data_IF_086935621453
#
_entry.id   IF_086935621453
#
_cell.length_a   1.000
_cell.length_b   1.000
_cell.length_c   1.000
_cell.angle_alpha   90.00
_cell.angle_beta   90.00
_cell.angle_gamma   90.00
#
_symmetry.space_group_name_H-M   'P 1'
#
loop_
_entity.id
_entity.type
_entity.pdbx_description
1 polymer ?
#
# COMPACT_ATOMS: atom_id res chain seq x y z
N UNK A 1 -22.46 -58.50 72.62
CA UNK A 1 -22.88 -57.59 72.20
C UNK A 1 -22.38 -56.89 71.51
N UNK A 2 -22.12 -56.38 70.34
CA UNK A 2 -21.17 -55.38 69.22
C UNK A 2 -21.41 -53.85 70.04
N UNK A 3 -19.94 -53.29 69.46
CA UNK A 3 -19.98 -51.61 69.35
C UNK A 3 -19.83 -51.36 68.20
N UNK A 4 -20.97 -50.10 68.72
CA UNK A 4 -20.75 -48.68 67.65
C UNK A 4 -20.43 -47.13 67.80
N UNK A 5 -19.05 -47.18 66.90
CA UNK A 5 -18.44 -45.72 67.21
C UNK A 5 -19.34 -45.10 65.93
N UNK A 6 -20.27 -43.46 66.55
CA UNK A 6 -20.06 -42.68 65.28
C UNK A 6 -19.62 -41.97 65.33
N UNK A 7 -18.36 -41.58 64.58
CA UNK A 7 -17.56 -40.50 64.07
C UNK A 7 -18.53 -39.49 62.46
N UNK A 8 -18.65 -38.51 62.99
CA UNK A 8 -19.27 -37.47 61.99
C UNK A 8 -18.45 -36.84 61.28
N UNK A 9 -17.81 -37.36 59.84
CA UNK A 9 -16.94 -37.31 58.87
C UNK A 9 -17.49 -35.54 58.62
N UNK A 10 -16.41 -34.98 58.81
CA UNK A 10 -16.62 -33.82 58.24
C UNK A 10 -16.34 -33.57 56.81
N UNK A 11 -17.43 -33.21 55.53
CA UNK A 11 -17.17 -33.52 53.91
C UNK A 11 -16.66 -32.07 53.90
N UNK A 12 -15.31 -32.00 53.73
CA UNK A 12 -14.53 -30.87 53.15
C UNK A 12 -14.91 -30.58 51.59
N UNK A 13 -15.79 -29.99 51.05
CA UNK A 13 -16.02 -29.82 49.56
C UNK A 13 -14.95 -28.54 49.54
N UNK A 14 -13.82 -29.58 49.16
CA UNK A 14 -13.13 -28.71 48.05
C UNK A 14 -13.48 -27.69 46.60
N UNK A 15 -13.66 -26.81 47.00
CA UNK A 15 -13.59 -25.88 45.64
C UNK A 15 -12.60 -25.45 45.01
N UNK A 16 -12.53 -26.51 43.98
CA UNK A 16 -11.08 -26.20 42.98
C UNK A 16 -11.78 -24.46 42.40
N UNK A 17 -11.26 -23.78 42.26
CA UNK A 17 -11.55 -22.39 41.80
C UNK A 17 -10.48 -22.59 40.90
N UNK A 18 -10.75 -22.65 39.65
CA UNK A 18 -10.67 -22.84 38.08
C UNK A 18 -10.51 -21.18 37.81
N UNK A 19 -9.21 -20.60 38.61
CA UNK A 19 -9.14 -19.47 37.90
C UNK A 19 -8.28 -19.76 36.86
N UNK A 20 -9.17 -20.18 35.66
CA UNK A 20 -8.40 -19.40 34.38
C UNK A 20 -7.85 -18.64 34.54
N UNK A 21 -6.73 -18.01 34.41
CA UNK A 21 -5.94 -17.39 34.20
C UNK A 21 -6.33 -16.95 32.50
N UNK A 22 -7.41 -16.19 31.87
CA UNK A 22 -7.69 -15.45 30.83
C UNK A 22 -6.59 -14.26 30.60
N UNK A 23 -5.64 -14.84 29.82
CA UNK A 23 -4.66 -13.75 29.81
C UNK A 23 -4.61 -12.59 28.69
N UNK A 24 -5.62 -11.47 29.39
CA UNK A 24 -5.51 -10.42 28.52
C UNK A 24 -5.21 -10.00 27.04
N UNK A 25 -5.93 -10.13 26.25
CA UNK A 25 -5.00 -10.07 24.76
C UNK A 25 -3.95 -8.91 24.77
N UNK A 26 -2.75 -9.68 24.25
CA UNK A 26 -1.72 -8.62 24.74
C UNK A 26 -1.70 -8.07 23.18
N UNK A 27 -1.21 -6.44 23.46
CA UNK A 27 -1.08 -5.90 21.71
C UNK A 27 0.53 -5.61 21.53
N UNK A 28 0.82 -6.65 20.61
CA UNK A 28 1.82 -5.82 20.61
C UNK A 28 2.28 -5.30 19.48
N UNK A 29 2.95 -4.06 18.97
CA UNK A 29 3.38 -3.17 18.52
C UNK A 29 5.05 -3.29 18.07
N UNK A 30 5.64 -3.42 16.81
CA UNK A 30 6.47 -3.16 15.90
C UNK A 30 6.28 -2.16 15.17
N UNK A 31 7.70 -1.42 14.99
CA UNK A 31 7.95 -0.80 14.07
C UNK A 31 9.86 -0.58 13.80
N UNK A 32 9.43 -0.28 12.29
CA UNK A 32 11.10 0.09 11.69
C UNK A 32 10.99 0.64 10.46
N UNK A 33 12.02 0.76 9.32
CA UNK A 33 12.14 1.57 8.38
C UNK A 33 12.31 0.38 7.07
N UNK A 34 11.89 0.78 6.11
CA UNK A 34 11.94 0.51 4.92
C UNK A 34 11.30 1.26 3.71
N UNK A 35 11.99 0.81 2.73
CA UNK A 35 11.26 1.69 1.05
C UNK A 35 11.41 3.02 1.53
N UNK A 36 12.29 4.30 1.71
CA UNK A 36 12.47 4.77 2.34
C UNK A 36 11.41 5.43 3.23
N UNK A 37 10.70 4.99 4.03
CA UNK A 37 9.35 4.89 4.80
C UNK A 37 9.57 4.35 6.14
N UNK A 38 8.92 4.82 7.04
CA UNK A 38 8.53 3.29 8.46
C UNK A 38 7.02 2.67 7.96
N UNK A 39 7.19 1.38 9.17
CA UNK A 39 6.17 0.57 9.21
C UNK A 39 5.79 0.67 10.39
N UNK A 40 4.56 0.60 10.71
CA UNK A 40 4.16 0.25 12.23
C UNK A 40 3.18 -0.73 11.99
N UNK A 41 3.42 -1.83 12.79
CA UNK A 41 2.84 -3.15 12.84
C UNK A 41 2.10 -3.75 14.12
N UNK A 42 1.00 -3.45 14.62
CA UNK A 42 -0.11 -4.14 15.37
C UNK A 42 -0.77 -5.18 15.16
N UNK A 43 -0.26 -6.29 16.38
CA UNK A 43 -0.95 -7.37 16.01
C UNK A 43 -1.42 -7.95 17.61
N UNK A 44 -2.42 -8.64 17.97
CA UNK A 44 -2.36 -9.02 19.18
C UNK A 44 -2.37 -10.99 19.83
N UNK A 45 -1.53 -10.99 19.90
CA UNK A 45 -0.50 -12.34 20.84
C UNK A 45 -1.54 -13.11 21.16
N UNK A 46 -1.37 -14.28 20.79
CA UNK A 46 -1.89 -15.82 21.05
C UNK A 46 -1.13 -16.59 22.20
N UNK A 47 -1.21 -17.50 22.83
CA UNK A 47 -0.36 -18.19 23.74
C UNK A 47 0.92 -18.92 22.84
N UNK A 48 0.65 -19.02 21.36
CA UNK A 48 1.53 -19.91 20.16
C UNK A 48 2.27 -18.70 19.71
N UNK A 49 2.08 -17.38 19.61
CA UNK A 49 2.98 -16.88 19.38
C UNK A 49 4.17 -16.44 19.28
N UNK A 50 4.72 -16.53 18.61
CA UNK A 50 6.54 -16.66 18.46
C UNK A 50 7.08 -15.08 19.42
N UNK A 51 8.24 -14.97 19.90
CA UNK A 51 8.27 -13.84 20.50
C UNK A 51 8.95 -12.51 19.49
N UNK A 52 8.62 -11.51 20.02
CA UNK A 52 8.35 -10.19 19.35
C UNK A 52 9.13 -9.69 18.38
N UNK A 53 10.85 -10.16 19.20
CA UNK A 53 11.90 -9.68 18.22
C UNK A 53 12.22 -10.43 17.34
N UNK A 54 11.35 -12.13 17.17
CA UNK A 54 12.13 -13.09 16.46
C UNK A 54 10.77 -12.47 14.87
N UNK A 55 9.53 -12.39 15.70
CA UNK A 55 8.54 -11.54 14.40
C UNK A 55 9.06 -10.63 13.65
N UNK A 56 9.53 -9.72 14.43
CA UNK A 56 10.29 -8.56 14.07
C UNK A 56 11.49 -8.64 12.49
N UNK A 57 12.48 -9.44 13.46
CA UNK A 57 13.13 -9.62 12.40
C UNK A 57 12.95 -10.52 11.23
N UNK A 58 12.30 -11.05 10.87
CA UNK A 58 11.69 -11.94 9.87
C UNK A 58 10.92 -10.93 9.40
N UNK A 59 9.96 -10.46 9.54
CA UNK A 59 9.60 -9.07 8.74
C UNK A 59 10.61 -8.00 8.07
N UNK A 60 11.59 -7.84 8.73
CA UNK A 60 12.28 -6.74 8.41
C UNK A 60 13.15 -7.54 7.22
N UNK A 61 13.44 -9.03 7.46
CA UNK A 61 14.23 -9.40 6.00
C UNK A 61 13.06 -9.92 5.53
N UNK A 62 11.91 -9.80 4.92
CA UNK A 62 11.47 -9.92 4.02
C UNK A 62 10.54 -8.61 3.21
N UNK A 63 10.80 -7.59 3.97
CA UNK A 63 10.85 -6.07 3.33
C UNK A 63 11.84 -5.92 2.80
N UNK A 64 13.34 -6.58 3.62
CA UNK A 64 14.48 -5.85 2.61
C UNK A 64 14.79 -7.05 1.69
N UNK A 65 14.09 -8.11 1.75
CA UNK A 65 13.85 -8.86 0.06
C UNK A 65 13.06 -8.61 -1.01
N UNK A 66 12.09 -7.76 -0.64
CA UNK A 66 11.06 -6.44 -1.38
C UNK A 66 11.67 -5.40 -2.27
N UNK A 67 12.33 -4.75 -1.24
CA UNK A 67 13.87 -4.02 -1.30
C UNK A 67 14.24 -4.17 -2.62
N UNK A 68 15.61 -5.65 -2.00
CA UNK A 68 16.23 -6.20 -3.49
C UNK A 68 15.61 -6.37 -4.35
N UNK A 69 14.36 -6.71 -4.54
CA UNK A 69 13.68 -7.08 -5.73
C UNK A 69 12.94 -5.76 -6.64
N UNK A 70 12.93 -4.98 -6.01
CA UNK A 70 11.98 -3.68 -6.22
C UNK A 70 12.20 -2.50 -6.25
N UNK A 71 13.50 -2.09 -5.65
CA UNK A 71 13.72 -0.84 -5.44
C UNK A 71 14.49 0.09 -6.44
N UNK A 72 13.83 1.02 -7.14
CA UNK A 72 14.99 2.21 -8.08
C UNK A 72 15.78 2.64 -7.45
N UNK A 73 16.20 2.41 -5.87
CA UNK A 73 17.16 3.37 -5.44
C UNK A 73 18.17 2.69 -5.04
N UNK A 74 18.17 1.15 -5.27
CA UNK A 74 19.34 0.86 -5.31
C UNK A 74 19.99 0.43 -6.50
N UNK A 75 20.60 0.06 -6.86
CA UNK A 75 21.78 -0.08 -8.11
C UNK A 75 21.57 -1.23 -8.67
N UNK A 76 21.81 -1.99 -7.30
CA UNK A 76 21.97 -3.67 -7.60
C UNK A 76 20.58 -4.10 -7.59
N UNK A 77 19.21 -3.61 -7.62
CA UNK A 77 18.22 -4.59 -7.32
C UNK A 77 17.87 -5.86 -8.58
N UNK A 78 16.81 -6.09 -8.62
CA UNK A 78 16.92 -7.14 -9.38
C UNK A 78 15.66 -6.17 -10.65
N UNK A 79 14.96 -4.89 -10.31
CA UNK A 79 14.12 -3.90 -10.67
C UNK A 79 15.37 -3.47 -11.70
N UNK A 80 16.35 -3.10 -10.79
CA UNK A 80 17.39 -1.58 -11.31
C UNK A 80 18.09 -2.26 -12.44
N UNK A 81 18.38 -4.32 -12.03
CA UNK A 81 19.01 -4.67 -13.34
C UNK A 81 18.60 -4.95 -14.32
N UNK A 82 17.43 -4.84 -14.53
CA UNK A 82 16.51 -5.34 -15.66
C UNK A 82 16.26 -3.88 -16.39
N UNK A 83 16.41 -2.45 -15.99
CA UNK A 83 16.07 -1.37 -16.62
C UNK A 83 17.76 -1.30 -17.04
N UNK A 84 18.60 -1.50 -16.46
CA UNK A 84 20.49 -1.45 -16.59
C UNK A 84 20.31 -2.43 -17.86
N UNK A 85 19.14 -3.54 -18.68
CA UNK A 85 19.24 -4.27 -19.32
C UNK A 85 19.51 -3.46 -21.00
N UNK A 86 20.14 -3.58 -21.81
CA UNK A 86 19.91 -3.33 -23.14
C UNK A 86 19.48 -4.25 -24.49
N UNK A 87 19.95 -5.80 -24.26
CA UNK A 87 19.22 -6.62 -25.03
C UNK A 87 17.69 -6.93 -25.15
N UNK A 88 17.59 -7.36 -26.11
CA UNK A 88 15.95 -7.65 -26.46
C UNK A 88 15.63 -9.36 -25.58
N UNK A 89 16.54 -9.53 -25.04
CA UNK A 89 16.75 -11.19 -24.49
C UNK A 89 15.83 -10.96 -23.26
N UNK A 90 14.75 -11.91 -22.94
CA UNK A 90 14.02 -12.05 -21.80
C UNK A 90 15.49 -11.98 -20.51
N UNK A 91 14.74 -11.19 -19.61
CA UNK A 91 15.43 -11.89 -18.18
C UNK A 91 14.52 -12.07 -17.56
N UNK A 92 15.03 -13.08 -16.42
CA UNK A 92 14.43 -14.09 -15.50
C UNK A 92 14.38 -13.36 -14.44
N UNK A 93 13.44 -13.19 -13.49
CA UNK A 93 12.72 -12.05 -12.32
C UNK A 93 12.11 -13.09 -11.02
N UNK A 94 12.47 -12.91 -9.95
CA UNK A 94 11.62 -13.33 -8.94
C UNK A 94 10.27 -13.32 -8.97
N UNK A 95 9.78 -14.40 -8.47
CA UNK A 95 7.90 -14.95 -8.64
C UNK A 95 7.88 -13.21 -7.85
N UNK A 96 8.36 -12.66 -7.11
CA UNK A 96 7.29 -11.64 -6.73
C UNK A 96 7.62 -10.32 -7.85
N UNK A 97 8.40 -10.08 -8.22
CA UNK A 97 8.53 -9.30 -9.03
C UNK A 97 8.06 -9.70 -10.04
N UNK A 98 7.23 -10.72 -10.76
CA UNK A 98 6.47 -11.22 -11.73
C UNK A 98 5.72 -10.98 -11.25
N UNK A 99 5.01 -11.12 -9.85
CA UNK A 99 3.66 -11.18 -9.61
C UNK A 99 3.07 -9.75 -9.64
N UNK A 100 4.29 -8.28 -9.23
CA UNK A 100 3.59 -7.11 -8.71
C UNK A 100 3.98 -6.40 -10.42
N UNK A 101 4.92 -7.11 -11.63
CA UNK A 101 4.35 -6.64 -12.82
C UNK A 101 3.57 -7.02 -12.82
N UNK A 102 2.93 -8.27 -13.04
CA UNK A 102 1.64 -8.93 -13.92
C UNK A 102 0.29 -7.65 -12.78
N UNK A 103 0.00 -7.49 -11.70
CA UNK A 103 -1.00 -6.42 -11.48
C UNK A 103 -0.48 -5.24 -12.43
N UNK A 104 0.92 -4.79 -11.71
CA UNK A 104 0.76 -3.53 -12.61
C UNK A 104 0.16 -3.36 -14.19
N UNK A 105 0.36 -4.28 -15.09
CA UNK A 105 -0.09 -4.73 -16.50
C UNK A 105 -1.90 -4.80 -16.34
N UNK A 106 -1.90 -5.43 -15.57
CA UNK A 106 -3.53 -5.69 -15.58
C UNK A 106 -4.31 -4.73 -15.01
N UNK A 107 -3.35 -3.62 -14.40
CA UNK A 107 -4.22 -1.94 -13.56
C UNK A 107 -4.00 -1.00 -14.82
N UNK A 108 -2.83 -1.05 -15.40
CA UNK A 108 -2.45 -0.12 -16.73
C UNK A 108 -4.11 -0.71 -17.61
N UNK A 109 -4.05 -1.75 -18.16
CA UNK A 109 -5.25 -1.90 -18.94
C UNK A 109 -6.97 -1.44 -18.38
N UNK A 110 -6.63 -1.86 -16.95
CA UNK A 110 -8.14 -1.62 -16.65
C UNK A 110 -8.22 0.43 -16.20
N UNK A 111 -7.04 0.78 -16.23
CA UNK A 111 -7.32 2.09 -15.81
C UNK A 111 -7.16 3.32 -17.51
N UNK A 112 -7.23 2.26 -18.16
CA UNK A 112 -7.11 2.69 -19.62
C UNK A 112 -5.67 3.55 -19.79
N UNK A 113 -4.42 2.95 -19.38
CA UNK A 113 -3.11 3.47 -19.28
C UNK A 113 -3.23 4.60 -18.18
N UNK A 114 -3.73 5.28 -17.27
CA UNK A 114 -3.54 6.38 -16.16
C UNK A 114 -2.64 5.63 -15.06
N UNK A 115 -2.71 4.58 -15.27
CA UNK A 115 -1.51 3.56 -14.00
C UNK A 115 -0.54 2.95 -15.13
N UNK A 116 0.80 3.57 -15.44
CA UNK A 116 1.52 3.08 -16.22
C UNK A 116 2.82 3.17 -15.18
N UNK A 117 3.74 1.80 -15.24
CA UNK A 117 4.69 1.88 -14.24
C UNK A 117 6.18 2.12 -15.24
N UNK A 118 5.69 2.63 -16.51
CA UNK A 118 7.14 2.89 -17.23
C UNK A 118 7.45 4.21 -17.10
N UNK A 119 6.65 4.93 -16.91
CA UNK A 119 7.07 6.47 -16.43
C UNK A 119 8.03 6.87 -15.82
N UNK A 120 8.89 5.85 -15.30
CA UNK A 120 10.13 6.26 -14.96
C UNK A 120 11.07 7.16 -15.17
N UNK A 121 11.00 7.47 -16.72
CA UNK A 121 12.03 8.29 -17.45
C UNK A 121 11.61 10.01 -17.10
N UNK A 122 9.75 9.66 -17.17
CA UNK A 122 9.30 11.46 -16.90
C UNK A 122 9.25 11.71 -15.39
N UNK A 123 9.23 10.41 -14.64
CA UNK A 123 9.07 10.30 -12.82
C UNK A 123 11.02 11.45 -12.21
N UNK A 124 11.58 10.66 -13.36
CA UNK A 124 12.96 11.13 -13.08
C UNK A 124 13.51 12.46 -13.76
N UNK A 125 12.68 12.98 -15.35
CA UNK A 125 12.82 14.41 -15.60
C UNK A 125 12.34 15.37 -14.41
N UNK A 126 10.86 14.99 -14.06
CA UNK A 126 10.92 15.81 -12.99
C UNK A 126 11.42 15.66 -11.73
N UNK A 127 12.11 15.46 -11.39
CA UNK A 127 13.10 15.18 -10.35
C UNK A 127 12.16 14.58 -8.83
N UNK A 128 11.38 13.44 -8.88
CA UNK A 128 10.34 12.66 -8.24
C UNK A 128 11.32 11.32 -8.42
N UNK A 129 12.15 11.09 -9.31
CA UNK A 129 13.01 9.98 -9.14
C UNK A 129 14.66 9.96 -8.60
N UNK A 130 15.26 9.35 -8.84
CA UNK A 130 16.68 9.16 -7.74
C UNK A 130 17.90 10.18 -8.91
N UNK A 131 17.42 10.53 -10.07
CA UNK A 131 17.96 11.48 -11.11
C UNK A 131 17.97 12.91 -10.22
N UNK A 132 19.43 13.64 -10.55
CA UNK A 132 19.68 15.14 -10.18
C UNK A 132 18.48 15.92 -10.52
N UNK A 133 17.70 16.66 -9.91
CA UNK A 133 16.53 17.56 -9.61
C UNK A 133 17.13 19.16 -10.98
N UNK A 134 17.00 18.65 -11.88
CA UNK A 134 16.99 19.49 -12.76
C UNK A 134 16.52 21.40 -12.48
N UNK A 135 17.43 22.51 -12.32
CA UNK A 135 17.09 24.17 -11.50
C UNK A 135 15.57 24.27 -12.63
N UNK A 136 15.37 23.71 -13.52
CA UNK A 136 14.32 24.37 -14.37
C UNK A 136 13.35 23.73 -14.80
N UNK A 137 11.73 23.98 -14.96
CA UNK A 137 11.09 22.99 -15.47
C UNK A 137 11.63 22.60 -17.10
N UNK A 138 11.34 21.20 -17.28
CA UNK A 138 11.67 20.52 -18.38
C UNK A 138 10.78 21.43 -19.35
N UNK A 139 11.21 21.52 -20.52
CA UNK A 139 10.56 22.24 -21.78
C UNK A 139 9.77 20.70 -22.46
N UNK A 140 8.71 21.34 -23.96
CA UNK A 140 8.31 20.47 -24.10
C UNK A 140 9.26 19.39 -25.33
N UNK A 141 10.16 19.95 -25.65
CA UNK A 141 11.55 18.45 -26.40
C UNK A 141 11.96 17.57 -25.50
N UNK A 142 12.28 18.14 -24.38
CA UNK A 142 12.96 17.40 -23.14
C UNK A 142 11.31 16.24 -23.02
N UNK A 143 11.03 16.98 -22.51
CA UNK A 143 9.51 16.06 -22.11
C UNK A 143 9.56 15.02 -23.26
N UNK A 144 9.19 15.32 -24.71
CA UNK A 144 8.69 14.77 -25.23
C UNK A 144 9.81 13.07 -26.42
N UNK A 145 11.15 13.90 -25.44
CA UNK A 145 12.23 12.73 -25.79
C UNK A 145 12.05 11.58 -24.65
N UNK A 146 11.62 11.94 -23.46
CA UNK A 146 11.61 10.98 -22.17
C UNK A 146 10.02 10.35 -22.43
N UNK A 147 9.57 10.82 -23.20
CA UNK A 147 8.11 10.07 -23.62
C UNK A 147 8.29 9.07 -24.63
N UNK A 148 9.35 8.78 -25.35
CA UNK A 148 9.51 8.57 -26.37
C UNK A 148 10.18 6.59 -25.72
N UNK A 149 10.80 6.47 -24.57
CA UNK A 149 11.03 6.00 -23.44
C UNK A 149 9.80 5.73 -23.10
N UNK A 150 8.71 5.56 -22.61
CA UNK A 150 7.80 5.43 -22.25
C UNK A 150 6.77 4.58 -23.13
N UNK A 151 5.91 3.86 -22.35
CA UNK A 151 4.83 3.00 -23.03
C UNK A 151 4.53 1.00 -22.49
N UNK A 152 3.95 0.97 -22.22
CA UNK A 152 3.43 -0.49 -21.05
C UNK A 152 3.69 -1.40 -22.42
N UNK A 153 3.32 -1.15 -23.60
CA UNK A 153 3.32 -2.01 -24.83
C UNK A 153 4.49 -2.42 -25.34
N UNK A 154 5.76 -1.83 -24.76
CA UNK A 154 7.12 -2.06 -24.84
C UNK A 154 7.58 -3.15 -23.73
N UNK A 155 6.81 -3.80 -22.98
CA UNK A 155 7.29 -3.99 -21.93
C UNK A 155 6.19 -5.81 -22.05
N UNK A 156 6.69 -6.52 -21.78
CA UNK A 156 6.06 -8.08 -21.32
C UNK A 156 6.80 -9.17 -20.31
N UNK A 157 5.68 -9.72 -20.22
CA UNK A 157 5.75 -10.91 -18.69
C UNK A 157 5.39 -12.09 -19.74
N UNK A 158 6.18 -13.14 -19.51
CA UNK A 158 6.09 -14.70 -20.20
C UNK A 158 6.55 -15.45 -19.02
N UNK A 159 5.66 -16.11 -18.27
CA UNK A 159 5.79 -16.74 -16.65
C UNK A 159 6.96 -15.68 -15.85
N UNK A 160 8.05 -15.97 -15.31
CA UNK A 160 8.80 -15.06 -14.45
C UNK A 160 9.92 -14.14 -15.43
N UNK A 161 9.95 -14.27 -16.99
CA UNK A 161 10.60 -13.47 -18.16
C UNK A 161 10.01 -12.37 -18.37
N UNK A 162 11.05 -11.17 -18.03
CA UNK A 162 10.56 -9.94 -18.62
C UNK A 162 11.30 -10.08 -19.53
N UNK A 163 10.63 -8.99 -21.18
CA UNK A 163 11.30 -8.43 -21.79
C UNK A 163 10.83 -7.44 -22.24
N UNK A 164 12.02 -6.11 -22.81
CA UNK A 164 11.62 -5.07 -23.13
C UNK A 164 12.27 -4.52 -24.88
N UNK A 165 11.09 -4.18 -25.45
CA UNK A 165 11.75 -4.28 -26.79
C UNK A 165 11.80 -2.87 -26.93
N UNK A 166 12.10 -1.77 -26.07
CA UNK A 166 12.84 -0.55 -26.24
C UNK A 166 13.76 -0.37 -24.76
N UNK A 167 15.28 -0.39 -25.87
CA UNK A 167 16.19 -0.52 -24.71
C UNK A 167 16.13 0.69 -23.66
N UNK A 168 15.79 1.37 -23.72
CA UNK A 168 15.89 2.75 -22.78
C UNK A 168 14.33 2.87 -21.99
N UNK A 169 13.60 1.44 -21.82
CA UNK A 169 12.23 1.66 -20.90
C UNK A 169 12.98 1.35 -19.40
N UNK A 170 12.51 2.31 -18.96
CA UNK A 170 12.60 1.63 -17.45
C UNK A 170 11.68 1.92 -16.33
N UNK A 171 11.15 0.86 -15.79
CA UNK A 171 10.39 0.40 -15.48
C UNK A 171 10.30 0.39 -13.99
N UNK A 172 9.15 1.45 -13.23
CA UNK A 172 9.10 2.26 -11.86
C UNK A 172 8.01 1.40 -10.80
N UNK A 173 8.30 0.38 -10.24
CA UNK A 173 7.23 0.01 -9.45
C UNK A 173 6.84 0.95 -7.88
N UNK A 174 7.37 1.93 -7.64
CA UNK A 174 6.96 2.74 -6.32
C UNK A 174 5.42 2.69 -5.99
N UNK A 175 4.18 2.71 -7.20
CA UNK A 175 3.07 2.87 -7.22
C UNK A 175 2.40 1.57 -6.53
N UNK A 176 3.33 1.08 -6.85
CA UNK A 176 2.36 -1.30 -6.17
C UNK A 176 3.05 -1.83 -5.10
N UNK A 177 4.66 -1.27 -5.09
CA UNK A 177 5.38 -2.17 -4.25
C UNK A 177 5.50 -2.15 -3.24
N UNK A 178 5.02 -1.22 -2.51
CA UNK A 178 4.65 -0.93 -0.99
C UNK A 178 3.48 -1.56 -0.66
N UNK A 179 1.99 -1.36 -1.24
CA UNK A 179 1.32 -2.15 -0.80
C UNK A 179 1.68 -3.61 -1.19
N UNK A 180 2.30 -4.03 -1.93
CA UNK A 180 2.89 -5.38 -1.97
C UNK A 180 3.82 -5.59 -0.89
N UNK A 181 4.49 -4.76 -0.36
CA UNK A 181 5.38 -4.95 1.10
C UNK A 181 4.53 -5.30 2.18
N UNK A 182 2.94 -4.25 2.56
CA UNK A 182 1.99 -4.64 3.31
C UNK A 182 1.88 -5.81 3.15
N UNK A 183 1.07 -6.70 1.56
CA UNK A 183 0.45 -7.81 1.81
C UNK A 183 1.66 -9.05 1.94
N UNK A 184 2.95 -8.77 1.88
CA UNK A 184 4.26 -9.83 2.21
C UNK A 184 3.63 -10.23 3.81
N UNK A 185 3.71 -8.50 4.71
CA UNK A 185 3.84 -8.91 5.82
C UNK A 185 2.24 -9.44 6.37
N UNK A 186 1.30 -9.14 6.15
CA UNK A 186 0.34 -9.79 6.50
C UNK A 186 -0.53 -11.29 6.17
N UNK A 187 0.37 -11.74 4.99
CA UNK A 187 0.57 -13.13 4.55
C UNK A 187 1.49 -13.99 5.46
N UNK A 188 2.85 -12.89 5.98
CA UNK A 188 3.64 -13.74 6.73
C UNK A 188 2.82 -13.69 8.74
N UNK A 189 2.04 -12.96 9.01
CA UNK A 189 1.41 -12.84 10.25
C UNK A 189 0.02 -13.34 10.21
N UNK A 190 -0.66 -13.97 9.62
CA UNK A 190 -1.50 -15.06 9.08
C UNK A 190 -0.83 -16.33 9.43
N UNK A 191 0.21 -16.84 8.52
CA UNK A 191 0.77 -18.01 8.32
C UNK A 191 1.49 -18.36 9.85
N UNK A 192 1.37 -17.27 10.76
CA UNK A 192 1.56 -17.69 12.57
C UNK A 192 -0.15 -17.58 13.12
N UNK A 193 -0.92 -17.95 12.35
CA UNK A 193 -2.29 -18.06 13.30
C UNK A 193 -2.73 -16.28 14.02
N UNK A 194 -2.15 -15.44 12.88
CA UNK A 194 -2.79 -14.19 13.74
C UNK A 194 -3.23 -13.26 13.14
N UNK A 195 -5.41 -13.96 13.87
CA UNK A 195 -6.06 -13.55 13.22
C UNK A 195 -6.47 -12.30 12.86
N UNK A 196 -5.38 -11.39 14.01
CA UNK A 196 -6.42 -9.80 14.62
C UNK A 196 -4.65 -9.22 14.55
N UNK A 197 -4.51 -8.28 13.16
CA UNK A 197 -3.64 -7.08 13.07
C UNK A 197 -3.77 -6.07 12.22
N UNK A 198 -3.14 -4.93 12.59
CA UNK A 198 -2.72 -3.94 11.27
C UNK A 198 -1.72 -3.79 10.72
N UNK A 199 -1.26 -3.71 9.80
CA UNK A 199 0.61 -4.05 9.19
C UNK A 199 -0.16 -2.21 8.62
N UNK A 200 0.82 -1.15 8.82
CA UNK A 200 0.98 0.07 8.43
C UNK A 200 2.58 -0.03 7.52
N UNK A 201 2.58 0.12 6.05
CA UNK A 201 4.25 0.70 5.41
C UNK A 201 3.62 2.10 5.19
N UNK A 202 4.29 3.44 5.58
CA UNK A 202 4.10 4.30 4.58
C UNK A 202 2.67 5.13 4.15
N UNK A 203 1.68 5.01 5.13
CA UNK A 203 0.32 5.08 4.79
C UNK A 203 -0.63 4.00 3.93
N UNK A 204 0.19 2.82 3.87
CA UNK A 204 -0.72 1.61 3.18
C UNK A 204 -0.81 1.04 4.19
N UNK A 205 -1.78 0.19 4.20
CA UNK A 205 -2.55 -0.81 5.34
C UNK A 205 -2.95 -1.70 4.90
N UNK A 206 -3.39 -3.07 5.72
CA UNK A 206 -3.79 -4.26 6.06
C UNK A 206 -4.55 -4.60 6.88
N UNK A 207 -5.27 -4.69 7.43
CA UNK A 207 -6.54 -5.02 8.88
C UNK A 207 -6.99 -6.17 8.78
N UNK A 208 -6.69 -6.58 9.33
CA UNK A 208 -8.02 -7.82 9.89
C UNK A 208 -8.58 -8.28 11.44
N UNK A 209 -9.70 -8.03 10.97
CA UNK A 209 -10.16 -8.80 12.54
C UNK A 209 -10.33 -7.40 13.48
N UNK A 210 -9.81 -7.56 14.87
CA UNK A 210 -10.38 -6.74 15.71
C UNK A 210 -9.12 -6.35 16.60
N UNK A 211 -9.21 -5.11 17.06
CA UNK A 211 -7.99 -4.24 18.15
C UNK A 211 -8.29 -5.42 19.34
N UNK A 212 -7.28 -4.83 20.62
CA UNK A 212 -7.42 -4.96 21.94
C UNK A 212 -8.90 -4.94 22.95
N UNK A 213 -9.37 -3.66 22.68
CA UNK A 213 -10.78 -3.52 22.60
C UNK A 213 -11.89 -4.61 22.44
N UNK A 214 -11.68 -5.59 21.12
CA UNK A 214 -12.54 -6.75 20.96
C UNK A 214 -13.52 -5.69 19.54
N UNK A 215 -13.25 -4.66 19.44
CA UNK A 215 -13.84 -3.85 18.20
C UNK A 215 -13.20 -3.26 16.72
N UNK A 216 -13.45 -3.49 15.74
CA UNK A 216 -13.08 -3.32 14.21
C UNK A 216 -11.81 -2.11 14.61
N UNK A 217 -10.56 -2.84 13.67
CA UNK A 217 -9.61 -1.60 13.53
C UNK A 217 -10.23 0.02 13.14
N UNK A 218 -9.90 1.14 13.45
CA UNK A 218 -10.22 2.33 12.65
C UNK A 218 -9.31 2.91 12.36
N UNK A 219 -9.29 3.26 10.99
CA UNK A 219 -8.24 4.24 10.29
C UNK A 219 -8.95 5.52 10.36
N UNK A 220 -8.20 6.32 10.28
CA UNK A 220 -8.49 8.08 9.63
C UNK A 220 -8.31 8.05 8.46
N UNK A 221 -8.84 8.85 7.57
CA UNK A 221 -8.71 9.07 6.28
C UNK A 221 -8.59 10.83 6.58
N UNK A 222 -6.98 11.64 6.40
CA UNK A 222 -6.81 12.46 6.33
C UNK A 222 -7.05 13.79 5.32
N UNK A 223 -7.76 14.86 6.20
CA UNK A 223 -8.14 15.96 5.76
C UNK A 223 -6.79 16.80 4.99
N UNK A 224 -6.62 16.77 3.45
CA UNK A 224 -5.63 17.27 3.07
C UNK A 224 -5.68 19.10 3.29
N UNK A 225 -4.47 18.90 3.98
CA UNK A 225 -4.41 20.54 4.63
C UNK A 225 -2.87 20.80 5.01
N UNK A 226 -2.26 21.99 3.97
CA UNK A 226 -0.53 22.28 4.23
C UNK A 226 -0.67 22.75 5.91
N UNK A 227 0.31 21.41 6.49
CA UNK A 227 0.44 22.10 8.11
C UNK A 227 0.22 21.33 8.90
N UNK A 228 -1.83 20.87 8.78
CA UNK A 228 -2.24 20.61 10.18
C UNK A 228 -2.79 19.22 9.51
N UNK A 229 -2.09 18.27 10.46
CA UNK A 229 -3.10 16.72 10.21
C UNK A 229 -4.73 17.00 11.09
N UNK A 230 -5.50 16.55 10.58
CA UNK A 230 -6.81 16.93 10.67
C UNK A 230 -7.84 15.68 9.95
N UNK A 231 -8.61 15.06 10.86
CA UNK A 231 -9.38 13.95 10.17
C UNK A 231 -10.62 14.55 9.20
N UNK A 232 -10.34 14.06 7.89
CA UNK A 232 -11.38 14.13 7.39
C UNK A 232 -12.77 12.73 7.98
N UNK A 233 -12.58 11.68 7.57
CA UNK A 233 -13.29 10.45 8.12
C UNK A 233 -12.86 9.46 9.07
N UNK A 234 -13.51 8.75 9.90
CA UNK A 234 -12.72 7.32 10.47
C UNK A 234 -13.99 6.29 9.80
N UNK A 235 -13.65 5.02 9.61
CA UNK A 235 -13.92 4.40 8.35
C UNK A 235 -13.22 2.92 9.53
N UNK A 236 -14.43 2.05 9.35
CA UNK A 236 -14.01 0.74 9.90
C UNK A 236 -14.13 -0.30 8.74
N UNK A 237 -12.69 -0.31 8.13
CA UNK A 237 -12.76 -1.06 6.52
C UNK A 237 -13.38 -2.60 6.81
N UNK A 238 -13.18 -3.39 8.02
CA UNK A 238 -12.78 -4.55 8.29
C UNK A 238 -11.63 -5.30 7.76
N UNK A 239 -11.89 -6.69 7.19
CA UNK A 239 -10.63 -7.41 7.00
C UNK A 239 -10.87 -7.08 5.37
N UNK A 240 -9.89 -5.34 5.11
CA UNK A 240 -9.14 -5.21 4.06
C UNK A 240 -8.29 -4.02 4.13
N UNK A 241 -7.62 -3.93 3.33
CA UNK A 241 -6.15 -3.26 2.12
C UNK A 241 -6.79 -1.60 2.26
N UNK A 242 -6.28 -1.14 2.81
CA UNK A 242 -6.44 0.55 2.10
C UNK A 242 -5.06 1.31 2.26
N UNK A 243 -4.91 1.85 0.48
CA UNK A 243 -4.25 2.67 0.17
C UNK A 243 -4.66 4.05 -0.04
N UNK A 244 -3.66 5.05 0.27
CA UNK A 244 -4.17 6.57 -0.21
C UNK A 244 -3.03 6.85 -1.20
N UNK A 245 -3.25 7.65 -2.16
CA UNK A 245 -2.39 8.45 -2.96
C UNK A 245 -3.15 9.60 -2.83
N UNK A 246 -2.08 10.55 -3.09
CA UNK A 246 -2.36 12.23 -2.80
C UNK A 246 -1.29 13.04 -3.49
N UNK A 247 -1.70 14.41 -3.62
CA UNK A 247 -0.36 15.18 -3.75
C UNK A 247 -0.13 16.21 -2.93
N UNK A 248 -0.62 16.17 -2.07
CA UNK A 248 -0.62 16.86 -0.75
C UNK A 248 0.77 17.13 0.00
N UNK A 249 1.43 15.54 0.20
CA UNK A 249 2.70 15.40 0.87
C UNK A 249 3.92 15.67 0.04
N UNK A 250 3.85 15.11 -1.50
CA UNK A 250 5.18 15.49 -2.35
C UNK A 250 4.86 16.46 -3.45
N UNK A 251 5.22 17.64 -3.54
CA UNK A 251 5.54 18.06 -4.53
C UNK A 251 6.07 19.38 -4.78
N UNK A 252 6.17 20.14 -5.76
CA UNK A 252 7.02 21.91 -5.52
C UNK A 252 6.42 22.67 -5.85
N UNK A 253 6.81 23.91 -5.65
CA UNK A 253 6.68 24.91 -6.21
C UNK A 253 7.55 25.73 -7.14
N UNK A 254 7.47 26.19 -8.39
CA UNK A 254 7.99 27.06 -9.32
C UNK A 254 6.85 27.81 -10.19
N UNK A 255 7.31 29.36 -9.59
CA UNK A 255 6.39 30.38 -10.53
C UNK A 255 5.14 30.69 -10.16
N UNK A 256 4.66 29.80 -8.63
CA UNK A 256 3.49 29.90 -8.42
C UNK A 256 2.69 28.64 -9.11
N UNK A 257 3.07 27.65 -9.46
CA UNK A 257 2.36 26.79 -10.10
C UNK A 257 3.09 25.22 -9.04
N UNK A 258 2.42 24.68 -8.98
CA UNK A 258 2.37 23.04 -8.02
C UNK A 258 2.64 22.20 -9.04
N UNK A 259 3.40 21.76 -8.90
CA UNK A 259 3.99 20.15 -9.47
C UNK A 259 3.82 19.03 -8.68
N UNK A 260 3.31 17.79 -8.44
CA UNK A 260 2.95 16.75 -7.89
C UNK A 260 3.77 15.65 -8.35
N UNK A 261 4.26 14.81 -7.83
CA UNK A 261 4.99 13.59 -8.35
C UNK A 261 4.39 12.68 -8.66
N UNK A 262 3.09 12.80 -9.34
CA UNK A 262 1.80 11.57 -10.05
C UNK A 262 2.40 12.81 -11.51
N UNK A 263 2.68 11.43 -12.32
CA UNK A 263 2.56 12.07 -13.86
C UNK A 263 1.72 11.55 -14.61
N UNK A 264 1.33 12.41 -15.48
CA UNK A 264 -0.52 11.61 -16.49
C UNK A 264 0.61 11.72 -17.45
N UNK A 265 0.52 9.37 -17.91
CA UNK A 265 1.65 8.83 -19.25
C UNK A 265 1.33 9.93 -20.12
N UNK A 266 -0.25 10.28 -20.52
CA UNK A 266 -0.78 10.79 -21.84
C UNK A 266 -0.19 12.27 -21.90
N UNK A 267 0.25 13.21 -21.47
CA UNK A 267 0.95 14.20 -21.64
C UNK A 267 2.59 14.47 -21.10
N UNK A 268 3.34 13.29 -20.09
CA UNK A 268 4.14 13.43 -19.66
C UNK A 268 4.50 14.66 -18.86
N UNK A 269 3.75 14.88 -17.93
CA UNK A 269 3.78 16.20 -17.14
C UNK A 269 2.60 15.82 -16.00
N UNK A 270 2.97 16.52 -14.53
CA UNK A 270 2.17 15.98 -13.43
C UNK A 270 0.75 16.28 -13.45
N UNK A 271 -0.07 15.53 -13.20
CA UNK A 271 -1.50 16.04 -12.73
C UNK A 271 -1.75 17.27 -12.63
N UNK A 272 -3.21 18.21 -13.38
CA UNK A 272 -3.00 18.92 -13.22
C UNK A 272 -4.28 19.64 -13.07
N UNK A 273 -5.60 18.50 -12.15
CA UNK A 273 -6.83 18.50 -11.83
C UNK A 273 -6.57 18.74 -10.14
N UNK A 274 -7.71 19.39 -10.10
CA UNK A 274 -8.28 19.51 -8.60
C UNK A 274 -8.56 18.39 -7.70
N UNK A 275 -8.50 16.93 -8.09
CA UNK A 275 -8.52 15.65 -7.11
C UNK A 275 -7.26 15.52 -6.43
N UNK A 276 -7.24 15.73 -5.19
CA UNK A 276 -6.42 15.59 -3.94
C UNK A 276 -5.84 14.87 -3.26
N UNK A 277 -6.74 13.61 -3.01
CA UNK A 277 -6.15 12.30 -2.38
C UNK A 277 -7.75 11.20 -2.93
N UNK A 278 -6.94 10.18 -3.16
CA UNK A 278 -7.91 8.99 -3.72
C UNK A 278 -7.55 7.49 -2.53
N UNK A 279 -8.12 7.61 -1.93
CA UNK A 279 -8.46 6.57 -0.83
C UNK A 279 -9.22 4.80 -1.66
N UNK A 280 -8.50 3.89 -1.85
CA UNK A 280 -9.39 2.83 -1.88
C UNK A 280 -9.16 1.86 -1.31
N UNK A 281 -9.85 0.64 -1.10
CA UNK A 281 -10.16 -0.38 -0.21
C UNK A 281 -10.01 -1.59 -1.38
N UNK A 282 -9.69 -2.63 -1.16
CA UNK A 282 -9.08 -4.07 -1.90
C UNK A 282 -8.93 -4.86 -0.81
N UNK A 283 -9.07 -6.41 -1.33
CA UNK A 283 -8.47 -7.71 -0.18
C UNK A 283 -6.92 -7.44 -0.07
N UNK A 284 -6.09 -6.54 -1.10
CA UNK A 284 -4.81 -6.79 -1.91
C UNK A 284 -4.39 -5.69 -1.87
N UNK A 285 -3.71 -4.94 -0.99
CA UNK A 285 -2.84 -3.49 -0.62
C UNK A 285 -2.31 -3.33 -1.88
N UNK A 286 -1.27 -4.66 -2.35
CA UNK A 286 -0.67 -4.40 -4.07
C UNK A 286 -2.12 -3.86 -4.98
N UNK A 287 -2.80 -3.91 -5.30
CA UNK A 287 -4.07 -3.74 -5.64
C UNK A 287 -4.88 -2.14 -5.81
N UNK A 288 -4.92 -2.23 -4.14
CA UNK A 288 -5.51 -1.04 -3.33
C UNK A 288 -4.44 -0.14 -4.18
N UNK A 289 -2.93 -0.08 -3.29
CA UNK A 289 -2.15 1.04 -4.27
C UNK A 289 -1.76 1.58 -5.32
N UNK A 290 -1.68 0.50 -5.97
CA UNK A 290 -1.83 0.48 -7.86
C UNK A 290 -3.17 1.71 -8.31
N UNK A 291 -4.49 1.12 -7.78
CA UNK A 291 -5.77 1.93 -8.14
C UNK A 291 -5.46 2.69 -7.82
N UNK A 292 -4.87 3.38 -6.47
CA UNK A 292 -5.27 4.55 -5.80
C UNK A 292 -4.32 6.11 -6.70
N UNK A 293 -3.21 5.34 -7.29
CA UNK A 293 -2.08 5.71 -7.85
C UNK A 293 -3.73 5.95 -9.85
N UNK A 294 -3.63 5.21 -10.64
CA UNK A 294 -4.43 4.97 -11.18
C UNK A 294 -5.77 6.34 -11.19
N UNK A 295 -6.58 6.18 -9.88
CA UNK A 295 -7.34 6.84 -10.10
C UNK A 295 -7.15 8.25 -10.03
N UNK A 296 -6.23 8.66 -8.91
CA UNK A 296 -5.62 9.77 -9.10
C UNK A 296 -5.35 10.84 -10.56
N UNK A 297 -4.97 9.58 -10.94
CA UNK A 297 -4.36 10.43 -12.54
C UNK A 297 -5.42 10.18 -13.39
N UNK A 298 -6.36 9.37 -13.36
CA UNK A 298 -7.76 9.55 -13.80
C UNK A 298 -8.72 10.66 -14.15
N UNK A 299 -8.35 11.27 -12.35
CA UNK A 299 -9.15 12.33 -11.94
C UNK A 299 -10.49 12.19 -11.28
N UNK A 300 -11.53 12.87 -10.75
CA UNK A 300 -12.66 12.61 -9.71
C UNK A 300 -13.58 12.01 -10.76
N UNK A 301 -13.72 12.79 -11.88
CA UNK A 301 -15.27 12.24 -12.58
C UNK A 301 -15.09 10.31 -13.60
N UNK A 302 -13.93 10.85 -13.97
CA UNK A 302 -13.23 8.94 -14.77
C UNK A 302 -13.18 8.24 -13.65
N UNK A 303 -12.52 8.55 -12.34
CA UNK A 303 -12.32 7.47 -11.47
C UNK A 303 -13.65 6.80 -10.50
N UNK A 304 -14.08 8.17 -10.02
CA UNK A 304 -15.55 7.42 -9.41
C UNK A 304 -16.59 6.39 -10.34
N UNK A 305 -16.57 7.01 -11.33
CA UNK A 305 -17.17 6.15 -12.93
C UNK A 305 -16.33 4.71 -13.20
N UNK A 306 -15.65 4.69 -13.44
CA UNK A 306 -14.64 3.36 -13.26
C UNK A 306 -14.78 2.42 -11.93
N UNK A 307 -14.61 3.12 -10.67
CA UNK A 307 -15.12 2.46 -9.24
C UNK A 307 -16.14 1.75 -9.26
N UNK A 308 -17.30 2.66 -9.70
CA UNK A 308 -18.61 2.26 -9.16
C UNK A 308 -19.10 1.35 -10.96
N UNK A 309 -18.26 1.21 -11.59
CA UNK A 309 -18.49 -0.01 -12.77
C UNK A 309 -17.88 -1.37 -12.54
N UNK A 310 -16.62 -1.03 -11.53
CA UNK A 310 -15.96 -2.25 -11.06
C UNK A 310 -16.80 -2.81 -9.39
N UNK A 311 -17.54 -2.08 -8.88
CA UNK A 311 -17.73 -1.78 -7.54
C UNK A 311 -16.48 -1.98 -6.85
N UNK A 312 -15.70 -1.16 -6.99
CA UNK A 312 -14.73 -0.75 -6.04
C UNK A 312 -14.68 0.15 -5.13
N UNK A 313 -14.59 -0.03 -4.03
CA UNK A 313 -14.50 1.00 -2.57
C UNK A 313 -13.59 2.15 -3.15
N UNK A 314 -13.64 3.21 -3.38
CA UNK A 314 -12.60 4.37 -3.02
C UNK A 314 -13.58 5.40 -3.03
N UNK A 315 -12.77 6.38 -2.61
CA UNK A 315 -13.78 7.77 -1.59
C UNK A 315 -12.21 9.07 -2.22
N UNK A 316 -12.60 10.38 -2.98
CA UNK A 316 -12.11 11.25 -3.43
C UNK A 316 -12.30 12.25 -2.34
N UNK A 317 -11.31 13.14 -2.05
CA UNK A 317 -11.40 14.18 -1.70
C UNK A 317 -10.77 15.43 -3.06
N UNK A 318 -12.17 16.32 -3.07
CA UNK A 318 -11.52 16.96 -4.17
C UNK A 318 -11.65 18.68 -3.97
N UNK A 319 -10.61 20.21 -4.68
CA UNK A 319 -10.32 20.75 -4.26
C UNK A 319 -11.52 21.95 -4.55
N UNK A 320 -11.94 22.57 -4.11
CA UNK A 320 -13.15 23.59 -4.58
C UNK A 320 -12.70 25.09 -4.22
N UNK A 321 -13.20 25.94 -4.40
CA UNK A 321 -12.78 26.99 -4.18
C UNK A 321 -13.21 27.61 -2.66
N UNK A 322 -14.15 27.06 -1.96
CA UNK A 322 -13.95 27.11 -0.74
C UNK A 322 -13.73 26.14 0.00
N UNK A 323 -12.93 25.17 -0.13
CA UNK A 323 -12.99 24.12 0.51
C UNK A 323 -12.53 22.64 -0.09
N UNK A 324 -13.29 21.71 0.34
CA UNK A 324 -12.99 20.40 -0.41
C UNK A 324 -14.48 19.87 -0.35
N UNK A 325 -14.45 19.13 -1.67
CA UNK A 325 -15.57 18.11 -1.46
C UNK A 325 -15.36 16.89 -1.47
N UNK A 326 -15.74 15.80 -1.40
CA UNK A 326 -15.92 14.38 -0.84
C UNK A 326 -16.96 13.89 -2.05
N UNK A 327 -16.09 12.75 -2.69
CA UNK A 327 -16.90 11.62 -3.57
C UNK A 327 -16.51 10.12 -3.39
N UNK A 328 -17.78 9.73 -3.09
CA UNK A 328 -17.54 8.45 -2.75
C UNK A 328 -18.03 7.50 -3.91
N UNK A 329 -17.17 6.15 -4.12
CA UNK A 329 -17.61 5.17 -5.49
C UNK A 329 -19.28 4.01 -4.26
N UNK A 330 -20.33 4.18 -4.85
CA UNK A 330 -21.49 3.33 -4.23
C UNK A 330 -20.97 2.08 -3.07
N UNK A 331 -19.80 1.40 -3.83
CA UNK A 331 -19.36 0.37 -2.77
C UNK A 331 -18.25 1.08 -1.62
N UNK A 332 -18.07 2.42 -1.68
CA UNK A 332 -17.76 2.96 -0.24
C UNK A 332 -18.85 3.45 0.07
N UNK A 333 -19.94 3.85 -0.10
CA UNK A 333 -20.93 4.23 0.89
C UNK A 333 -20.53 3.72 2.45
N UNK A 334 -21.35 2.17 2.17
CA UNK A 334 -21.13 1.44 3.51
C UNK A 334 -20.10 1.91 4.81
N UNK A 335 -18.92 2.12 4.11
CA UNK A 335 -17.90 2.66 5.19
C UNK A 335 -17.95 3.85 5.74
N UNK A 336 -18.93 5.23 5.33
CA UNK A 336 -18.99 5.89 6.23
C UNK A 336 -20.38 6.12 6.92
N UNK A 337 -19.61 6.60 8.28
CA UNK A 337 -20.38 6.43 9.35
C UNK A 337 -21.26 8.05 8.99
N UNK A 338 -22.48 7.60 8.97
CA UNK A 338 -23.07 8.44 9.03
C UNK A 338 -24.70 8.43 10.27
#
# INVERSE_FOLDING_TARGET
MKKFWLGCVATLTLLVALVGCERSPELVHLNGSTMGTYYSIKYIATENTPEKAVIQKEIDKRLELVNDQMSTYRDDSELSRFNQHRADSPVEVSDATAKVVKEAMRLNAFTDGALDVTVGPLVNLWSFGPEKRPENIPTDEEIAQRMAMTGLESLSLSGNQLTKTNPDLYVDLSTIAKGYGVDVVAEYLASLGLDNYLVEIGGELQLKGVNQDGVPWRIAIEKPSAGTQSVQEIIEPGDMAVATSGDYRNYFEHDGVRYSHIIDPATGRPIHHRLVSVTVLDPSCMTADGLATGFMVLGPEKAVALANQANIPAFMVVKTDDGFKEIASEAFKPYLKR
#
